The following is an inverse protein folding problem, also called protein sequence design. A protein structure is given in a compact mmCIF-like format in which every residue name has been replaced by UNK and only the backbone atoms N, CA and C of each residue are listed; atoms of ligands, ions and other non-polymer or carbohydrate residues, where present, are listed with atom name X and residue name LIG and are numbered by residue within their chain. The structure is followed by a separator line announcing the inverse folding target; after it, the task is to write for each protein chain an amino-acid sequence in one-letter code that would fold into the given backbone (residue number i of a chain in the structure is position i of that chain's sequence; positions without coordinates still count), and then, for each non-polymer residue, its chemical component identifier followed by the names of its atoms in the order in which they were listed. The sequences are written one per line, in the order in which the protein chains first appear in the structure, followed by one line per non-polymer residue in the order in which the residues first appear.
data_IF_033709964980
#
_entry.id   IF_033709964980
#
_cell.length_a   1.000
_cell.length_b   1.000
_cell.length_c   1.000
_cell.angle_alpha   90.00
_cell.angle_beta   90.00
_cell.angle_gamma   90.00
#
_symmetry.space_group_name_H-M   'P 1'
#
loop_
_entity.id
_entity.type
_entity.pdbx_description
1 polymer ?
#
# COMPACT_ATOMS: atom_id res chain seq x y z
N UNK A 1 -62.61 5.17 11.44
CA UNK A 1 -61.72 6.12 12.32
C UNK A 1 -60.03 6.04 11.87
N UNK A 2 -58.89 6.67 11.97
CA UNK A 2 -58.03 6.61 11.63
C UNK A 2 -57.00 6.25 12.66
N UNK A 3 -55.47 6.36 12.84
CA UNK A 3 -54.47 7.45 11.81
C UNK A 3 -53.47 6.37 11.15
N UNK A 4 -52.90 6.81 9.45
CA UNK A 4 -52.29 8.08 9.84
C UNK A 4 -50.55 7.90 9.48
N UNK A 5 -49.74 7.65 8.51
CA UNK A 5 -48.61 7.98 8.06
C UNK A 5 -47.40 6.94 8.79
N UNK A 6 -46.38 6.69 7.89
CA UNK A 6 -44.88 7.66 7.79
C UNK A 6 -44.36 7.48 6.24
N UNK A 7 -43.87 8.54 5.74
CA UNK A 7 -42.67 9.09 4.45
C UNK A 7 -41.93 8.15 5.08
N UNK A 8 -41.51 7.24 4.32
CA UNK A 8 -39.97 7.09 4.66
C UNK A 8 -38.64 7.55 3.65
N UNK A 9 -38.26 8.73 3.33
CA UNK A 9 -37.61 9.23 2.76
C UNK A 9 -35.99 8.81 2.80
N UNK A 10 -35.18 7.76 2.37
CA UNK A 10 -33.83 7.75 2.76
C UNK A 10 -33.30 8.13 1.42
N UNK A 11 -32.87 9.30 1.12
CA UNK A 11 -31.98 9.73 0.21
C UNK A 11 -30.57 9.51 1.27
N UNK A 12 -29.42 9.18 0.67
CA UNK A 12 -27.90 9.21 0.85
C UNK A 12 -27.34 8.84 -0.74
N UNK A 13 -26.73 9.66 -1.34
CA UNK A 13 -25.82 10.36 -1.33
C UNK A 13 -24.41 9.29 -1.02
N UNK A 14 -23.48 8.88 -1.97
CA UNK A 14 -22.96 9.60 -2.59
C UNK A 14 -21.96 9.58 -4.00
N UNK A 15 -21.96 9.72 -4.56
CA UNK A 15 -20.93 9.74 -5.50
C UNK A 15 -19.73 9.47 -5.25
N UNK A 16 -19.12 8.61 -6.71
CA UNK A 16 -17.67 8.95 -6.97
C UNK A 16 -17.60 8.38 -8.02
N UNK A 17 -17.39 8.92 -9.15
CA UNK A 17 -17.26 8.63 -10.71
C UNK A 17 -15.52 7.77 -10.76
N UNK A 18 -15.26 7.35 -12.24
CA UNK A 18 -14.72 6.55 -12.25
C UNK A 18 -13.07 7.18 -11.73
N UNK A 19 -12.32 6.49 -11.10
CA UNK A 19 -10.52 7.18 -11.66
C UNK A 19 -10.20 5.76 -12.03
N UNK A 20 -10.41 6.10 -13.60
CA UNK A 20 -9.48 6.76 -14.30
C UNK A 20 -8.01 6.33 -14.14
N UNK A 21 -7.53 5.53 -15.23
CA UNK A 21 -5.94 5.20 -15.68
C UNK A 21 -5.05 5.15 -14.50
N UNK A 22 -4.51 3.68 -15.45
CA UNK A 22 -3.20 3.59 -14.89
C UNK A 22 -2.75 2.16 -16.37
N UNK A 23 -2.72 2.44 -17.50
CA UNK A 23 -2.14 1.91 -18.96
C UNK A 23 -0.63 2.19 -17.93
N UNK A 24 -0.18 0.87 -17.49
CA UNK A 24 1.49 0.78 -16.68
C UNK A 24 2.27 -0.49 -17.56
N UNK A 25 2.55 0.27 -18.97
CA UNK A 25 3.65 -0.06 -19.41
C UNK A 25 4.39 -0.09 -18.35
N UNK A 26 4.67 -0.48 -17.18
CA UNK A 26 5.84 -0.31 -16.19
C UNK A 26 6.63 -1.68 -16.19
N UNK A 27 7.63 -1.89 -16.75
CA UNK A 27 8.67 -2.53 -17.14
C UNK A 27 8.90 -3.46 -15.72
N UNK A 28 9.02 -5.09 -16.05
CA UNK A 28 9.62 -5.84 -14.86
C UNK A 28 10.10 -5.75 -13.50
N UNK A 29 9.30 -6.53 -12.47
CA UNK A 29 9.90 -7.05 -11.48
C UNK A 29 8.95 -6.63 -10.53
N UNK A 30 8.32 -7.61 -9.39
CA UNK A 30 7.50 -7.28 -8.47
C UNK A 30 6.84 -6.20 -8.50
N UNK A 31 5.23 -6.00 -8.03
CA UNK A 31 4.22 -4.57 -8.56
C UNK A 31 4.50 -4.33 -7.12
N UNK A 32 4.22 -2.68 -7.24
CA UNK A 32 4.72 -1.71 -6.26
C UNK A 32 3.58 -2.29 -4.40
N UNK A 33 2.08 -2.56 -5.11
CA UNK A 33 1.84 -2.97 -4.00
C UNK A 33 2.18 -4.37 -2.77
N UNK A 34 3.06 -5.32 -4.02
CA UNK A 34 3.31 -6.34 -2.87
C UNK A 34 5.04 -5.86 -2.52
N UNK A 35 5.23 -4.79 -3.36
CA UNK A 35 6.69 -4.16 -2.49
C UNK A 35 6.18 -3.08 -0.97
N UNK A 36 5.68 -2.46 -0.93
CA UNK A 36 4.47 -1.87 0.19
C UNK A 36 4.35 -3.15 1.28
N UNK A 37 3.66 -4.29 0.81
CA UNK A 37 3.16 -5.35 2.06
C UNK A 37 4.51 -5.84 1.93
N UNK A 38 5.71 -6.09 1.64
CA UNK A 38 7.20 -6.68 2.10
C UNK A 38 7.64 -5.84 2.97
N UNK A 39 7.76 -4.49 3.03
CA UNK A 39 8.15 -3.46 3.90
C UNK A 39 7.23 -3.25 4.86
N UNK A 40 5.81 -3.73 4.76
CA UNK A 40 4.39 -3.29 5.96
C UNK A 40 4.31 -2.31 5.96
N UNK A 41 4.68 -1.47 4.83
CA UNK A 41 3.93 0.01 4.80
C UNK A 41 2.55 -0.48 4.06
N UNK A 42 1.48 0.87 4.45
CA UNK A 42 0.31 1.17 3.66
C UNK A 42 0.32 1.38 1.85
N UNK A 43 -0.47 0.89 1.40
CA UNK A 43 -0.38 1.10 0.07
C UNK A 43 -0.93 3.03 -0.07
N UNK A 44 -1.42 3.79 0.78
CA UNK A 44 -1.03 5.23 0.75
C UNK A 44 0.12 5.72 1.23
N UNK A 45 1.20 4.50 1.53
CA UNK A 45 2.25 5.14 2.72
C UNK A 45 3.53 6.50 1.40
N UNK A 46 3.96 7.81 2.04
CA UNK A 46 4.63 7.82 1.50
C UNK A 46 6.08 7.63 1.79
N UNK A 47 6.68 8.20 0.47
CA UNK A 47 8.68 7.96 0.41
C UNK A 47 8.90 8.20 1.78
N UNK A 48 8.16 8.80 2.40
CA UNK A 48 9.52 8.95 3.58
C UNK A 48 9.16 7.98 4.65
N UNK A 49 7.84 7.65 4.64
CA UNK A 49 7.34 6.25 5.77
C UNK A 49 7.74 4.95 5.02
N UNK A 50 7.87 4.99 3.91
CA UNK A 50 8.89 3.50 3.33
C UNK A 50 10.14 3.62 3.79
N UNK A 51 10.47 4.38 3.54
CA UNK A 51 12.06 4.85 4.23
C UNK A 51 12.45 4.40 5.52
N UNK A 52 11.29 4.68 6.36
CA UNK A 52 11.21 4.62 7.22
C UNK A 52 11.26 3.17 8.25
N UNK A 53 10.46 2.53 7.58
CA UNK A 53 9.74 0.99 7.65
C UNK A 53 10.98 0.05 6.78
N UNK A 54 11.97 0.31 5.65
CA UNK A 54 12.91 0.15 5.36
C UNK A 54 13.96 -0.28 6.12
N UNK A 55 14.65 1.13 6.84
CA UNK A 55 15.42 1.18 7.90
C UNK A 55 15.54 0.57 8.92
N UNK A 56 14.18 -0.07 9.44
CA UNK A 56 13.84 -0.78 10.85
C UNK A 56 13.98 -2.12 9.94
N UNK A 57 13.65 -2.38 9.19
CA UNK A 57 13.70 -4.19 8.53
C UNK A 57 14.72 -4.42 8.43
N UNK A 58 15.84 -3.29 7.67
CA UNK A 58 16.84 -3.34 7.71
C UNK A 58 17.79 -3.81 8.49
N UNK A 59 17.31 -3.38 10.14
CA UNK A 59 18.27 -3.54 11.24
C UNK A 59 17.88 -4.97 11.78
N UNK A 60 16.74 -5.27 11.31
CA UNK A 60 16.33 -6.54 12.11
C UNK A 60 16.68 -8.06 11.37
N UNK A 61 17.02 -7.14 10.25
CA UNK A 61 17.18 -8.76 8.90
C UNK A 61 18.81 -8.50 8.30
N UNK A 62 19.55 -7.46 9.31
CA UNK A 62 20.77 -7.84 8.67
C UNK A 62 21.93 -8.72 9.15
N UNK A 63 22.31 -9.62 7.98
CA UNK A 63 23.43 -10.68 8.21
C UNK A 63 24.29 -10.00 9.62
N UNK A 64 24.71 -8.94 9.59
CA UNK A 64 26.13 -8.52 10.35
C UNK A 64 25.00 -8.59 11.90
N UNK A 65 23.79 -8.88 12.26
CA UNK A 65 23.31 -8.85 13.37
C UNK A 65 22.86 -10.39 13.33
N UNK A 66 23.35 -11.19 12.24
CA UNK A 66 22.60 -12.69 12.65
C UNK A 66 20.92 -12.73 11.93
N UNK A 67 20.53 -12.00 11.19
CA UNK A 67 19.69 -12.04 9.82
C UNK A 67 19.96 -12.75 8.69
N UNK A 68 19.14 -12.52 7.55
CA UNK A 68 19.07 -13.30 6.48
C UNK A 68 18.79 -12.50 5.43
N UNK A 69 20.63 -12.93 5.04
CA UNK A 69 20.71 -12.17 3.50
C UNK A 69 19.79 -12.09 2.55
N UNK A 70 18.76 -13.05 2.34
CA UNK A 70 17.56 -13.30 1.55
C UNK A 70 16.35 -12.71 1.76
N UNK A 71 16.07 -12.06 3.20
CA UNK A 71 15.11 -11.36 3.68
C UNK A 71 15.84 -10.01 3.49
N UNK A 72 16.80 -9.65 3.36
CA UNK A 72 17.45 -8.31 3.64
C UNK A 72 17.52 -8.04 1.66
N UNK A 73 17.88 -9.12 0.69
CA UNK A 73 17.44 -8.83 -0.41
C UNK A 73 15.91 -8.49 -0.71
N UNK A 74 15.28 -9.19 -0.01
CA UNK A 74 13.73 -9.18 -0.60
C UNK A 74 12.91 -7.76 -0.11
N UNK A 75 13.66 -7.13 0.85
CA UNK A 75 13.22 -5.83 1.30
C UNK A 75 13.88 -4.71 0.50
N UNK A 76 15.11 -4.95 0.12
CA UNK A 76 16.08 -4.26 -0.81
C UNK A 76 14.85 -4.13 -2.12
N UNK A 77 14.74 -4.80 -2.89
CA UNK A 77 14.15 -4.99 -4.37
C UNK A 77 12.55 -4.55 -3.96
N UNK A 78 12.18 -4.80 -3.08
CA UNK A 78 10.87 -3.45 -2.29
C UNK A 78 10.93 -2.34 -2.22
N UNK A 79 11.79 -1.67 -1.82
CA UNK A 79 12.56 -0.53 -1.61
C UNK A 79 12.74 0.28 -2.72
N UNK A 80 13.30 -0.62 -3.22
CA UNK A 80 13.74 -0.55 -4.92
C UNK A 80 12.88 0.44 -5.46
N UNK A 81 11.67 -0.55 -5.86
CA UNK A 81 10.65 -0.57 -6.67
C UNK A 81 9.38 0.21 -6.27
N UNK A 82 9.77 0.84 -4.94
CA UNK A 82 8.70 2.18 -4.30
C UNK A 82 9.72 3.46 -4.61
N UNK A 83 10.82 3.43 -4.49
CA UNK A 83 11.82 4.56 -5.02
C UNK A 83 11.70 5.23 -5.97
N UNK A 84 11.43 4.20 -7.17
CA UNK A 84 11.64 4.34 -8.77
C UNK A 84 9.88 4.82 -9.09
N UNK A 85 9.17 4.57 -8.91
CA UNK A 85 7.71 5.47 -8.69
C UNK A 85 7.87 6.89 -8.44
#
# INVERSE_FOLDING_TARGET
VGPRGADGRGGRARGRGPTGGASMSGNSGMPPGDARRTLGVDADASQSEVKAAYRDRVKETHPDSGGDEEEFKRVNRAYETLTDD
#
